data_IF_345355261484
#
_entry.id   IF_345355261484
#
_cell.length_a   1.000
_cell.length_b   1.000
_cell.length_c   1.000
_cell.angle_alpha   90.00
_cell.angle_beta   90.00
_cell.angle_gamma   90.00
#
_symmetry.space_group_name_H-M   'P 1'
#
loop_
_entity.id
_entity.type
_entity.pdbx_description
1 polymer ?
2 non-polymer ?
3 non-polymer ?
4 water ?
#
# COMPACT_ATOMS: atom_id res chain seq x y z
N UNK A 4 -13.13 25.19 23.58
CA UNK A 4 -13.67 24.27 24.62
C UNK A 4 -12.97 22.91 24.53
N UNK A 5 -12.71 22.31 25.69
CA UNK A 5 -12.11 20.98 25.77
C UNK A 5 -13.02 19.92 25.14
N UNK A 6 -14.32 20.03 25.41
CA UNK A 6 -15.35 19.12 24.87
C UNK A 6 -15.39 19.10 23.35
N UNK A 7 -15.39 20.29 22.74
CA UNK A 7 -15.32 20.47 21.28
C UNK A 7 -14.07 19.86 20.67
N UNK A 8 -12.91 20.23 21.21
CA UNK A 8 -11.63 19.69 20.75
C UNK A 8 -11.64 18.17 20.83
N UNK A 9 -12.10 17.64 21.96
CA UNK A 9 -12.10 16.19 22.15
C UNK A 9 -12.99 15.49 21.14
N UNK A 10 -14.19 16.03 20.90
CA UNK A 10 -15.13 15.45 19.93
C UNK A 10 -14.55 15.44 18.50
N UNK A 11 -13.97 16.57 18.11
CA UNK A 11 -13.31 16.71 16.80
C UNK A 11 -12.19 15.68 16.62
N UNK A 12 -11.34 15.53 17.65
CA UNK A 12 -10.25 14.56 17.64
C UNK A 12 -10.76 13.12 17.57
N UNK A 13 -11.77 12.80 18.38
CA UNK A 13 -12.39 11.47 18.34
C UNK A 13 -12.97 11.13 16.96
N UNK A 14 -13.62 12.12 16.34
CA UNK A 14 -14.14 11.97 14.97
C UNK A 14 -13.01 11.76 13.94
N UNK A 15 -11.98 12.61 13.99
CA UNK A 15 -10.79 12.43 13.15
C UNK A 15 -10.18 11.07 13.35
N UNK A 16 -9.98 10.69 14.61
CA UNK A 16 -9.36 9.41 14.92
C UNK A 16 -10.15 8.20 14.41
N UNK A 17 -11.48 8.23 14.56
CA UNK A 17 -12.29 7.12 14.01
C UNK A 17 -12.15 7.04 12.48
N UNK A 18 -12.18 8.20 11.83
CA UNK A 18 -12.04 8.31 10.38
C UNK A 18 -10.67 7.84 9.88
N UNK A 19 -9.62 8.24 10.59
CA UNK A 19 -8.24 7.83 10.28
C UNK A 19 -8.00 6.34 10.44
N UNK A 20 -8.55 5.76 11.50
CA UNK A 20 -8.43 4.32 11.72
C UNK A 20 -9.07 3.50 10.60
N UNK A 21 -10.22 3.96 10.11
CA UNK A 21 -10.89 3.30 8.98
C UNK A 21 -10.08 3.46 7.68
N UNK A 22 -9.56 4.66 7.42
CA UNK A 22 -8.64 4.92 6.30
C UNK A 22 -7.39 4.04 6.39
N UNK A 23 -6.81 3.95 7.58
CA UNK A 23 -5.65 3.10 7.84
C UNK A 23 -5.89 1.62 7.57
N UNK A 24 -7.06 1.11 7.98
CA UNK A 24 -7.36 -0.29 7.77
C UNK A 24 -7.50 -0.57 6.27
N UNK A 25 -8.17 0.34 5.57
CA UNK A 25 -8.33 0.24 4.12
C UNK A 25 -6.96 0.21 3.42
N UNK A 26 -6.10 1.17 3.75
CA UNK A 26 -4.75 1.25 3.16
C UNK A 26 -3.88 0.04 3.49
N UNK A 27 -4.04 -0.51 4.69
CA UNK A 27 -3.31 -1.71 5.10
C UNK A 27 -3.70 -2.92 4.27
N UNK A 28 -5.01 -3.10 4.06
CA UNK A 28 -5.54 -4.15 3.18
C UNK A 28 -5.07 -3.98 1.73
N UNK A 29 -5.14 -2.75 1.21
CA UNK A 29 -4.71 -2.45 -0.16
C UNK A 29 -3.22 -2.69 -0.35
N UNK A 30 -2.43 -2.35 0.67
CA UNK A 30 -0.98 -2.57 0.62
C UNK A 30 -0.64 -4.05 0.60
N UNK A 31 -1.23 -4.82 1.52
CA UNK A 31 -1.02 -6.27 1.56
C UNK A 31 -1.36 -6.94 0.23
N UNK A 32 -2.51 -6.59 -0.33
CA UNK A 32 -2.91 -7.09 -1.64
C UNK A 32 -1.96 -6.68 -2.79
N UNK A 33 -1.59 -5.40 -2.85
CA UNK A 33 -0.67 -4.90 -3.88
C UNK A 33 0.71 -5.58 -3.79
N UNK A 34 1.20 -5.79 -2.57
CA UNK A 34 2.47 -6.50 -2.33
C UNK A 34 2.40 -7.93 -2.81
N UNK A 35 1.29 -8.60 -2.51
CA UNK A 35 1.07 -9.97 -2.97
C UNK A 35 1.04 -10.02 -4.50
N UNK A 36 0.34 -9.07 -5.12
CA UNK A 36 0.32 -8.98 -6.57
C UNK A 36 1.71 -8.70 -7.17
N UNK A 37 2.50 -7.84 -6.51
CA UNK A 37 3.86 -7.55 -6.99
C UNK A 37 4.74 -8.79 -6.95
N UNK A 38 4.66 -9.54 -5.85
CA UNK A 38 5.36 -10.81 -5.73
C UNK A 38 4.96 -11.77 -6.87
N UNK A 39 3.67 -11.86 -7.17
CA UNK A 39 3.18 -12.72 -8.27
C UNK A 39 3.72 -12.27 -9.61
N UNK A 40 3.65 -10.97 -9.88
CA UNK A 40 4.14 -10.41 -11.14
C UNK A 40 5.64 -10.62 -11.34
N UNK A 41 6.41 -10.48 -10.26
CA UNK A 41 7.86 -10.66 -10.34
C UNK A 41 8.23 -12.13 -10.58
N UNK A 42 7.54 -13.03 -9.89
CA UNK A 42 7.70 -14.47 -10.14
C UNK A 42 7.25 -14.90 -11.55
N UNK A 43 6.25 -14.20 -12.09
CA UNK A 43 5.87 -14.36 -13.50
C UNK A 43 7.03 -14.01 -14.41
N UNK A 44 7.65 -12.86 -14.16
CA UNK A 44 8.81 -12.41 -14.94
C UNK A 44 9.92 -13.48 -14.91
N UNK A 45 10.20 -14.03 -13.73
CA UNK A 45 11.24 -15.05 -13.57
C UNK A 45 10.89 -16.38 -14.26
N UNK A 46 9.63 -16.81 -14.12
CA UNK A 46 9.17 -18.05 -14.76
C UNK A 46 9.29 -17.93 -16.27
N UNK A 47 8.94 -16.76 -16.80
CA UNK A 47 9.01 -16.50 -18.24
C UNK A 47 10.43 -16.43 -18.72
N UNK A 48 11.33 -15.91 -17.89
CA UNK A 48 12.77 -15.91 -18.20
C UNK A 48 13.30 -17.33 -18.37
N UNK A 49 12.98 -18.20 -17.41
CA UNK A 49 13.38 -19.61 -17.46
C UNK A 49 12.77 -20.34 -18.66
N UNK A 50 11.49 -20.07 -18.92
CA UNK A 50 10.79 -20.67 -20.07
C UNK A 50 11.31 -20.15 -21.41
N UNK A 51 11.69 -18.88 -21.45
CA UNK A 51 12.30 -18.28 -22.64
C UNK A 51 13.75 -18.74 -22.85
N UNK A 52 14.41 -19.13 -21.76
CA UNK A 52 15.78 -19.67 -21.83
C UNK A 52 15.77 -21.16 -22.14
N UNK A 53 14.78 -21.87 -21.60
CA UNK A 53 14.58 -23.30 -21.88
C UNK A 53 14.10 -23.56 -23.30
N UNK A 54 13.64 -22.51 -23.97
CA UNK A 54 13.21 -22.58 -25.36
C UNK A 54 14.32 -22.09 -26.29
N UNK A 55 14.87 -20.91 -25.99
CA UNK A 55 16.00 -20.35 -26.73
C UNK A 55 17.31 -20.69 -26.04
N UNK B 5 -8.24 10.21 32.09
CA UNK B 5 -9.33 11.21 32.34
C UNK B 5 -8.76 12.64 32.41
N UNK B 6 -7.70 12.83 33.21
CA UNK B 6 -6.94 14.08 33.24
C UNK B 6 -6.08 14.18 31.98
N UNK B 7 -5.59 13.04 31.52
CA UNK B 7 -4.78 12.96 30.31
C UNK B 7 -5.59 12.80 29.01
N UNK B 8 -6.92 12.86 29.11
CA UNK B 8 -7.82 12.51 28.00
C UNK B 8 -7.49 13.23 26.69
N UNK B 9 -7.42 14.56 26.74
CA UNK B 9 -7.20 15.36 25.55
C UNK B 9 -5.81 15.18 24.91
N UNK B 10 -4.75 15.17 25.73
CA UNK B 10 -3.40 14.99 25.19
C UNK B 10 -3.22 13.60 24.60
N UNK B 11 -3.86 12.60 25.21
CA UNK B 11 -3.82 11.24 24.67
C UNK B 11 -4.51 11.17 23.31
N UNK B 12 -5.63 11.89 23.16
CA UNK B 12 -6.32 12.03 21.88
C UNK B 12 -5.47 12.76 20.85
N UNK B 13 -4.72 13.77 21.29
CA UNK B 13 -3.84 14.50 20.38
C UNK B 13 -2.68 13.60 19.94
N UNK B 14 -2.12 12.86 20.89
CA UNK B 14 -1.06 11.88 20.60
C UNK B 14 -1.52 10.79 19.62
N UNK B 15 -2.71 10.22 19.85
CA UNK B 15 -3.27 9.24 18.93
C UNK B 15 -3.45 9.86 17.56
N UNK B 16 -4.02 11.06 17.53
CA UNK B 16 -4.23 11.77 16.28
C UNK B 16 -2.92 11.93 15.48
N UNK B 17 -1.86 12.40 16.14
CA UNK B 17 -0.54 12.54 15.50
C UNK B 17 -0.01 11.21 14.99
N UNK B 18 -0.17 10.17 15.80
CA UNK B 18 0.25 8.82 15.45
C UNK B 18 -0.46 8.33 14.17
N UNK B 19 -1.79 8.45 14.14
CA UNK B 19 -2.58 7.99 13.00
C UNK B 19 -2.25 8.75 11.72
N UNK B 20 -2.12 10.07 11.82
CA UNK B 20 -1.80 10.89 10.66
C UNK B 20 -0.43 10.53 10.07
N UNK B 21 0.55 10.30 10.94
CA UNK B 21 1.88 9.86 10.52
C UNK B 21 1.83 8.47 9.88
N UNK B 22 1.05 7.55 10.46
CA UNK B 22 0.90 6.22 9.86
C UNK B 22 0.19 6.28 8.52
N UNK B 23 -0.82 7.15 8.42
CA UNK B 23 -1.58 7.31 7.19
C UNK B 23 -0.69 7.75 6.03
N UNK B 24 0.16 8.75 6.28
CA UNK B 24 1.07 9.26 5.25
C UNK B 24 2.06 8.20 4.79
N UNK B 25 2.60 7.44 5.74
CA UNK B 25 3.56 6.37 5.45
C UNK B 25 2.93 5.26 4.59
N UNK B 26 1.71 4.84 4.95
CA UNK B 26 0.99 3.83 4.18
C UNK B 26 0.60 4.31 2.78
N UNK B 27 0.17 5.57 2.65
CA UNK B 27 -0.08 6.14 1.34
C UNK B 27 1.18 6.13 0.47
N UNK B 28 2.32 6.40 1.10
CA UNK B 28 3.62 6.41 0.43
C UNK B 28 4.07 5.01 0.01
N UNK B 29 3.94 4.05 0.92
CA UNK B 29 4.26 2.66 0.61
C UNK B 29 3.32 2.10 -0.46
N UNK B 30 2.04 2.45 -0.40
CA UNK B 30 1.10 2.00 -1.42
C UNK B 30 1.43 2.51 -2.82
N UNK B 31 1.68 3.81 -2.95
CA UNK B 31 1.99 4.42 -4.25
C UNK B 31 3.28 3.83 -4.84
N UNK B 32 4.30 3.67 -4.00
CA UNK B 32 5.54 3.01 -4.40
C UNK B 32 5.31 1.56 -4.86
N UNK B 33 4.58 0.78 -4.07
CA UNK B 33 4.27 -0.62 -4.45
C UNK B 33 3.42 -0.73 -5.72
N UNK B 34 2.41 0.14 -5.86
CA UNK B 34 1.59 0.18 -7.08
C UNK B 34 2.43 0.49 -8.33
N UNK B 35 3.37 1.41 -8.20
CA UNK B 35 4.27 1.75 -9.31
C UNK B 35 5.16 0.56 -9.72
N UNK B 36 5.71 -0.15 -8.74
CA UNK B 36 6.51 -1.35 -9.00
C UNK B 36 5.67 -2.43 -9.68
N UNK B 37 4.42 -2.57 -9.24
CA UNK B 37 3.50 -3.55 -9.81
C UNK B 37 3.23 -3.25 -11.28
N UNK B 38 2.96 -1.99 -11.58
CA UNK B 38 2.76 -1.53 -12.94
C UNK B 38 3.98 -1.83 -13.81
N UNK B 39 5.18 -1.56 -13.29
CA UNK B 39 6.41 -1.90 -14.04
C UNK B 39 6.56 -3.40 -14.31
N UNK B 40 6.33 -4.24 -13.29
CA UNK B 40 6.46 -5.69 -13.46
C UNK B 40 5.43 -6.24 -14.45
N UNK B 41 4.18 -5.81 -14.30
CA UNK B 41 3.16 -6.20 -15.28
C UNK B 41 3.55 -5.77 -16.70
N UNK B 42 4.12 -4.58 -16.84
CA UNK B 42 4.59 -4.12 -18.15
C UNK B 42 5.74 -4.96 -18.70
N UNK B 43 6.63 -5.43 -17.82
CA UNK B 43 7.68 -6.38 -18.20
C UNK B 43 7.06 -7.65 -18.74
N UNK B 44 6.02 -8.13 -18.07
CA UNK B 44 5.33 -9.34 -18.50
C UNK B 44 4.78 -9.14 -19.91
N UNK B 45 4.16 -7.99 -20.16
CA UNK B 45 3.60 -7.69 -21.49
C UNK B 45 4.69 -7.55 -22.56
N UNK B 46 5.78 -6.85 -22.24
CA UNK B 46 6.92 -6.75 -23.17
C UNK B 46 7.49 -8.12 -23.52
N UNK B 47 7.61 -8.99 -22.52
CA UNK B 47 8.16 -10.34 -22.71
C UNK B 47 7.20 -11.24 -23.43
N UNK B 48 5.90 -10.94 -23.34
CA UNK B 48 4.88 -11.68 -24.07
C UNK B 48 5.02 -11.43 -25.58
N UNK B 49 5.32 -10.18 -25.94
CA UNK B 49 5.53 -9.77 -27.33
C UNK B 49 6.75 -10.43 -27.97
N UNK B 50 7.91 -10.33 -27.31
CA UNK B 50 9.16 -10.93 -27.81
C UNK B 50 9.06 -12.45 -27.93
N UNK B 51 8.30 -13.06 -27.02
CA UNK B 51 8.06 -14.51 -27.02
C UNK B 51 7.14 -14.92 -28.16
N UNK B 52 6.27 -13.99 -28.56
CA UNK B 52 5.29 -14.23 -29.61
C UNK B 52 5.96 -14.41 -30.97
N UNK B 53 6.88 -13.52 -31.30
CA UNK B 53 7.61 -13.56 -32.58
C UNK B 53 8.53 -14.75 -32.73
N UNK B 54 9.20 -15.11 -31.64
CA UNK B 54 10.13 -16.25 -31.62
C UNK B 54 9.39 -17.57 -31.40
X LIG C 1 14.21 -8.62 -19.04
X LIG C 1 13.69 -8.51 -17.77
X LIG C 1 13.94 -9.77 -17.02
X LIG C 1 14.90 -9.55 -16.05
X LIG C 1 14.69 -9.96 -14.75
X LIG C 1 15.98 -9.95 -14.01
X LIG C 1 16.21 -11.21 -13.50
X LIG C 1 17.47 -11.77 -13.61
X LIG C 1 17.42 -13.21 -13.23
X LIG C 1 18.15 -13.43 -12.09
X LIG C 1 19.46 -13.88 -12.15
X LIG C 1 20.23 -13.34 -10.99
X LIG C 1 21.26 -12.53 -11.43
X LIG D 1 -7.22 19.50 11.79
X LIG D 1 -6.14 20.45 11.42
X LIG D 1 -8.38 19.69 10.89
X LIG D 1 -6.72 18.11 11.68
X LIG D 1 -7.63 19.77 13.19
X LIG E 1 0.14 -13.27 -19.57
X LIG E 1 -0.93 -12.87 -18.79
X LIG E 1 -2.05 -12.42 -19.66
X LIG E 1 -1.67 -11.30 -20.39
X LIG E 1 -1.85 -11.30 -21.75
X LIG E 1 -2.49 -10.03 -22.20
X LIG E 1 -3.56 -10.33 -23.02
X LIG E 1 -4.38 -9.31 -23.46
X LIG E 1 -5.39 -9.84 -24.41
X LIG E 1 -6.40 -10.45 -23.69
X LIG E 1 -7.10 -11.49 -24.25
X LIG E 1 -6.58 -12.79 -23.70
X LIG E 1 -7.33 -13.82 -24.22
#
# INVERSE_FOLDING_TARGET
>A
SXLDVGNAEVKLEEENRSLKADLQKLKDELASTKQKLEKAENQVLAMRKQSEGLTKEYDRLLEEHAKL
>B
SXLDVGNAEVKLEEENRSLKADLQKLKDELASTKQKLEKAENQVLAMRKQSEGLTKEYDRLLEEHAKL
>C hetero
1 PG4 O1 C1 C2 O2 C3 C4 O3 C5 C6 O4 C7 C8 O5
>D hetero
1 SO4 S O1 O2 O3 O4
>E hetero
1 PG4 O1 C1 C2 O2 C3 C4 O3 C5 C6 O4 C7 C8 O5
#
